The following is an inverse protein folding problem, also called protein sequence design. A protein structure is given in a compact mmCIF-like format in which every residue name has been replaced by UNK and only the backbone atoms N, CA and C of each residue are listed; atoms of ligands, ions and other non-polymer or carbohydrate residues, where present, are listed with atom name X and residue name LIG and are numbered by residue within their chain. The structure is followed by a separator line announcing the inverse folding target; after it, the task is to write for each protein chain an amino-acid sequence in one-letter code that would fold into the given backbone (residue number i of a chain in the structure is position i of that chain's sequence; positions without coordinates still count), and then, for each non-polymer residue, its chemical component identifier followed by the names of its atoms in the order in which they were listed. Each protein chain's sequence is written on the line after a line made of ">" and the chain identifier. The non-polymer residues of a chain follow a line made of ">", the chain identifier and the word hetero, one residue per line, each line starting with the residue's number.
data_IF_054362087045
#
_entry.id   IF_054362087045
#
_cell.length_a   1.000
_cell.length_b   1.000
_cell.length_c   1.000
_cell.angle_alpha   90.00
_cell.angle_beta   90.00
_cell.angle_gamma   90.00
#
_symmetry.space_group_name_H-M   'P 1'
#
loop_
_entity.id
_entity.type
_entity.pdbx_description
1 polymer ?
#
# COMPACT_ATOMS: atom_id res chain seq x y z
N UNK A 1 29.36 16.75 -48.29
CA UNK A 1 30.39 15.87 -47.64
C UNK A 1 29.69 14.79 -47.15
N UNK A 2 30.39 14.12 -47.27
CA UNK A 2 29.63 12.72 -46.36
C UNK A 2 30.09 13.13 -45.08
N UNK A 3 29.41 13.20 -43.81
CA UNK A 3 29.11 13.46 -43.17
C UNK A 3 28.67 12.14 -42.01
N UNK A 4 29.76 11.46 -41.11
CA UNK A 4 29.45 10.51 -40.39
C UNK A 4 28.29 10.00 -39.66
N UNK A 5 27.20 9.46 -40.06
CA UNK A 5 25.31 10.21 -39.92
C UNK A 5 25.03 9.10 -38.01
N UNK A 6 26.12 8.80 -37.36
CA UNK A 6 26.40 8.34 -36.31
C UNK A 6 27.04 8.96 -34.98
N UNK A 7 27.49 10.47 -35.18
CA UNK A 7 28.32 11.55 -34.22
C UNK A 7 27.01 12.28 -33.24
N UNK A 8 27.01 12.61 -32.33
CA UNK A 8 26.34 13.65 -31.53
C UNK A 8 26.10 15.11 -32.30
N UNK A 9 26.60 15.54 -33.29
CA UNK A 9 26.53 16.36 -34.06
C UNK A 9 25.83 15.99 -35.30
N UNK A 10 25.52 14.91 -35.79
CA UNK A 10 25.10 14.25 -37.20
C UNK A 10 24.68 13.07 -37.24
N UNK A 11 22.88 12.69 -36.30
CA UNK A 11 22.56 11.75 -36.15
C UNK A 11 21.45 11.28 -36.61
N UNK A 12 21.99 10.23 -37.77
CA UNK A 12 20.77 9.97 -38.70
C UNK A 12 20.20 10.75 -40.00
N UNK A 13 20.69 11.91 -39.78
CA UNK A 13 20.11 13.36 -40.19
C UNK A 13 21.69 14.09 -39.88
N UNK A 14 21.51 15.43 -41.08
CA UNK A 14 22.86 16.50 -40.80
C UNK A 14 22.43 17.42 -39.38
N UNK A 15 21.80 16.33 -38.52
CA UNK A 15 21.14 17.58 -37.08
C UNK A 15 22.10 16.85 -35.78
N UNK A 16 21.79 17.68 -34.67
CA UNK A 16 22.59 17.25 -33.52
C UNK A 16 21.80 16.93 -32.53
N UNK A 17 21.74 15.86 -31.88
CA UNK A 17 21.01 15.64 -30.52
C UNK A 17 20.86 16.62 -29.68
N UNK A 18 19.55 17.09 -29.45
CA UNK A 18 19.27 18.17 -28.47
C UNK A 18 18.54 17.58 -27.11
N UNK A 19 18.98 18.32 -26.09
CA UNK A 19 18.47 17.98 -25.02
C UNK A 19 18.83 16.85 -23.99
N UNK A 20 20.55 16.74 -24.20
CA UNK A 20 21.20 15.75 -23.76
C UNK A 20 21.18 14.86 -24.36
N UNK A 21 20.73 14.35 -25.07
CA UNK A 21 20.98 12.97 -26.09
C UNK A 21 21.77 12.84 -26.60
N UNK A 22 22.41 11.70 -26.44
CA UNK A 22 23.85 10.97 -27.19
C UNK A 22 22.99 10.32 -28.81
N UNK A 23 23.39 10.20 -29.86
CA UNK A 23 23.74 9.32 -30.85
C UNK A 23 24.03 8.03 -30.32
N UNK A 24 23.19 7.02 -30.54
CA UNK A 24 23.31 5.49 -30.40
C UNK A 24 22.55 4.94 -31.76
N UNK A 25 23.48 4.39 -33.04
CA UNK A 25 22.45 3.74 -33.63
C UNK A 25 22.26 4.57 -34.71
N UNK A 26 23.09 5.96 -35.28
CA UNK A 26 22.45 7.00 -36.00
C UNK A 26 20.73 7.42 -35.12
N UNK A 27 19.79 7.12 -33.67
CA UNK A 27 18.99 7.42 -33.43
C UNK A 27 19.45 8.32 -32.33
N UNK A 28 19.04 9.51 -32.00
CA UNK A 28 19.11 10.52 -30.81
C UNK A 28 18.55 9.81 -29.64
N UNK A 29 19.56 9.50 -28.36
CA UNK A 29 18.67 8.53 -27.17
C UNK A 29 19.20 9.27 -26.02
N UNK A 30 18.59 8.64 -24.92
CA UNK A 30 19.14 8.80 -23.91
C UNK A 30 20.18 8.75 -23.12
N UNK A 31 21.02 9.07 -22.73
CA UNK A 31 22.62 8.40 -22.18
C UNK A 31 21.76 7.87 -20.98
N UNK A 32 23.12 6.96 -21.12
CA UNK A 32 22.64 5.80 -19.58
C UNK A 32 21.43 5.02 -19.53
N UNK A 33 20.66 5.31 -18.14
CA UNK A 33 19.67 4.17 -17.72
C UNK A 33 18.10 5.47 -17.62
N UNK A 34 18.30 6.32 -18.32
CA UNK A 34 17.31 7.75 -18.05
C UNK A 34 16.59 7.23 -19.92
N UNK A 35 15.39 7.77 -19.67
CA UNK A 35 14.01 8.09 -20.63
C UNK A 35 14.04 9.19 -20.66
N UNK A 36 13.14 9.05 -22.25
CA UNK A 36 13.00 10.43 -22.93
C UNK A 36 11.40 10.72 -22.64
N UNK A 37 11.46 12.09 -21.72
CA UNK A 37 10.07 12.40 -21.46
C UNK A 37 10.14 13.26 -21.52
N UNK A 38 9.20 13.79 -22.99
CA UNK A 38 8.54 14.71 -24.32
C UNK A 38 9.94 15.95 -24.23
N UNK A 39 11.19 15.09 -24.75
CA UNK A 39 12.18 15.43 -24.96
C UNK A 39 13.33 15.46 -24.21
N UNK A 40 13.29 15.76 -22.93
CA UNK A 40 13.77 15.56 -21.64
C UNK A 40 14.59 14.50 -21.48
N UNK A 41 16.21 14.51 -20.74
CA UNK A 41 16.05 12.84 -20.50
C UNK A 41 16.06 12.69 -18.96
N UNK A 42 15.09 12.22 -18.60
CA UNK A 42 14.53 12.40 -17.03
C UNK A 42 14.95 10.71 -16.18
N UNK A 43 15.65 10.87 -15.09
CA UNK A 43 15.73 9.63 -14.37
C UNK A 43 14.99 8.88 -14.09
N UNK A 44 14.26 7.58 -14.27
CA UNK A 44 13.54 7.14 -14.41
C UNK A 44 13.19 6.39 -12.41
N UNK A 45 13.84 6.32 -11.43
CA UNK A 45 13.81 5.98 -9.96
C UNK A 45 13.30 7.13 -9.33
N UNK A 46 12.56 7.68 -9.34
CA UNK A 46 12.06 8.66 -8.55
C UNK A 46 10.79 8.57 -8.09
N UNK A 47 10.24 9.09 -7.45
CA UNK A 47 8.47 8.93 -7.15
C UNK A 47 7.80 9.44 -8.46
N UNK A 48 8.12 10.75 -8.89
CA UNK A 48 7.73 12.16 -10.13
C UNK A 48 7.96 11.01 -11.22
N UNK A 49 9.15 9.81 -11.44
CA UNK A 49 9.24 9.13 -12.57
C UNK A 49 9.62 7.81 -12.37
N UNK A 50 8.76 6.99 -12.49
CA UNK A 50 9.19 5.49 -11.92
C UNK A 50 8.79 4.61 -13.18
N UNK A 51 10.03 4.41 -13.59
CA UNK A 51 10.03 3.43 -15.03
C UNK A 51 9.23 4.20 -16.34
N UNK A 52 8.61 4.76 -15.93
CA UNK A 52 7.71 6.10 -16.97
C UNK A 52 8.24 7.52 -16.33
N UNK A 53 7.58 8.46 -17.38
CA UNK A 53 7.28 10.01 -17.59
C UNK A 53 6.19 10.08 -16.56
N UNK A 54 5.54 8.83 -15.59
CA UNK A 54 4.23 9.67 -14.65
C UNK A 54 4.73 9.04 -13.36
N UNK A 55 4.61 9.72 -12.53
CA UNK A 55 4.56 9.56 -11.18
C UNK A 55 3.91 8.29 -10.00
N UNK A 56 3.92 7.86 -9.49
CA UNK A 56 3.46 7.35 -8.99
C UNK A 56 2.20 7.15 -8.00
N UNK A 57 1.15 6.65 -8.50
CA UNK A 57 0.09 6.97 -7.76
C UNK A 57 -0.45 6.09 -6.76
N UNK A 58 -1.63 6.17 -6.03
CA UNK A 58 -2.20 5.86 -4.87
C UNK A 58 -1.35 5.33 -3.60
N UNK A 59 -0.52 6.58 -3.41
CA UNK A 59 0.31 6.41 -2.27
C UNK A 59 1.35 4.81 -2.49
N UNK A 60 1.90 4.64 -3.73
CA UNK A 60 2.92 4.04 -3.78
C UNK A 60 4.16 4.76 -4.07
N UNK A 61 5.65 3.93 -4.05
CA UNK A 61 7.08 4.78 -3.85
C UNK A 61 7.03 3.86 -5.31
N UNK A 62 8.24 4.61 -5.83
CA UNK A 62 9.39 4.08 -6.41
C UNK A 62 9.95 3.53 -5.81
N UNK A 63 10.07 2.07 -6.64
CA UNK A 63 11.24 0.76 -6.02
C UNK A 63 11.59 0.11 -7.04
N UNK A 64 13.11 0.08 -7.67
CA UNK A 64 13.61 -0.94 -8.71
C UNK A 64 12.83 -0.06 -10.30
N UNK A 65 12.54 0.96 -10.43
CA UNK A 65 11.65 1.62 -11.65
C UNK A 65 10.42 1.23 -11.83
N UNK A 66 9.64 0.40 -10.38
CA UNK A 66 8.21 0.56 -10.34
C UNK A 66 7.45 0.91 -9.39
N UNK A 67 6.23 1.00 -9.48
CA UNK A 67 5.14 1.54 -8.50
C UNK A 67 4.97 0.59 -7.24
N UNK A 68 5.65 0.74 -6.39
CA UNK A 68 5.04 -0.19 -5.38
C UNK A 68 4.29 0.51 -4.07
N UNK A 69 3.53 -0.51 -3.00
CA UNK A 69 3.17 0.03 -1.96
C UNK A 69 4.86 -0.09 -0.99
N UNK A 70 4.75 1.19 -0.01
CA UNK A 70 5.64 1.02 1.16
C UNK A 70 5.54 0.03 1.56
N UNK A 71 6.89 -0.75 2.63
CA UNK A 71 6.63 -1.68 3.75
C UNK A 71 5.20 -1.86 4.61
N UNK A 72 4.75 -2.92 4.81
CA UNK A 72 3.92 -3.23 5.68
C UNK A 72 2.41 -2.29 4.98
N UNK A 73 2.29 -2.20 3.80
CA UNK A 73 1.31 -1.98 3.13
C UNK A 73 0.85 -2.51 2.10
N UNK A 74 -0.33 -3.06 1.87
CA UNK A 74 -0.84 -3.99 0.45
C UNK A 74 -1.38 -3.18 -0.64
N UNK A 75 -1.47 -3.29 -1.96
CA UNK A 75 -1.90 -3.02 -2.95
C UNK A 75 -3.11 -3.54 -3.04
N UNK A 76 -4.70 -2.44 -2.34
CA UNK A 76 -5.61 -2.66 -2.74
C UNK A 76 -6.37 -1.67 -4.23
N UNK A 77 -7.34 -2.37 -5.11
CA UNK A 77 -7.44 -1.24 -6.13
C UNK A 77 -7.05 -0.44 -7.02
N UNK A 78 -5.69 -0.33 -6.84
CA UNK A 78 -4.57 0.51 -7.26
C UNK A 78 -4.17 1.57 -5.81
N UNK A 79 -4.40 1.49 -5.15
CA UNK A 79 -3.95 1.98 -3.71
C UNK A 79 -3.21 1.21 -2.81
N UNK A 80 -1.95 1.95 -1.85
CA UNK A 80 -1.77 1.23 -0.81
C UNK A 80 -2.78 1.11 0.01
N UNK A 81 -3.19 0.47 1.12
CA UNK A 81 -3.48 0.13 2.42
C UNK A 81 -2.97 -0.32 3.48
N UNK A 82 -3.51 0.65 4.67
CA UNK A 82 -2.89 -0.87 5.66
C UNK A 82 -4.64 -1.75 5.98
N UNK A 83 -3.98 -3.08 6.06
CA UNK A 83 -4.63 -3.98 6.15
C UNK A 83 -4.93 -4.06 7.55
N UNK A 84 -4.27 -4.08 8.38
CA UNK A 84 -4.20 -3.63 9.97
C UNK A 84 -5.13 -2.62 10.46
N UNK A 85 -5.44 -1.65 9.79
CA UNK A 85 -6.44 -0.34 10.53
C UNK A 85 -7.52 0.03 9.58
N UNK A 86 -7.09 -0.33 8.45
CA UNK A 86 -8.27 -0.01 7.33
C UNK A 86 -9.68 -0.82 7.57
N UNK A 87 -10.73 0.04 8.13
CA UNK A 87 -12.04 -0.45 8.24
C UNK A 87 -12.60 -1.18 7.02
N UNK A 88 -12.31 -1.02 6.03
CA UNK A 88 -13.28 -1.40 4.35
C UNK A 88 -12.06 -2.32 3.50
N UNK A 89 -10.60 -2.59 4.70
CA UNK A 89 -9.61 -3.35 3.65
C UNK A 89 -9.15 -4.16 5.22
N UNK A 90 -9.81 -4.46 6.05
CA UNK A 90 -9.07 -5.08 7.07
C UNK A 90 -9.08 -6.77 6.81
N UNK A 91 -7.60 -6.96 7.51
CA UNK A 91 -7.12 -8.63 6.95
C UNK A 91 -6.79 -8.90 5.56
N UNK A 92 -7.55 -8.19 4.99
CA UNK A 92 -7.63 -8.90 3.07
C UNK A 92 -8.53 -7.44 2.25
N UNK A 93 -8.15 -7.34 1.18
CA UNK A 93 -8.40 -6.13 0.32
C UNK A 93 -9.99 -6.35 0.28
N UNK A 94 -10.76 -5.12 0.42
CA UNK A 94 -12.57 -5.46 0.47
C UNK A 94 -12.97 -6.25 1.50
N UNK A 95 -12.55 -6.41 2.18
CA UNK A 95 -12.66 -7.17 3.59
C UNK A 95 -12.97 -6.19 4.63
N UNK A 96 -14.24 -5.82 4.44
CA UNK A 96 -14.90 -4.53 5.08
C UNK A 96 -15.26 -5.10 6.84
N UNK A 97 -15.33 -4.36 7.96
CA UNK A 97 -15.91 -4.93 9.26
C UNK A 97 -17.11 -4.74 9.11
N UNK A 98 -18.11 -5.50 9.77
CA UNK A 98 -19.67 -5.69 10.16
C UNK A 98 -19.69 -4.31 10.66
N UNK A 99 -20.86 -3.76 10.98
CA UNK A 99 -21.60 -2.84 11.90
C UNK A 99 -20.85 -2.94 13.00
N UNK A 100 -20.46 -1.91 13.71
CA UNK A 100 -20.04 -2.10 14.82
C UNK A 100 -18.89 -2.67 15.27
N UNK A 101 -18.30 -3.44 14.61
CA UNK A 101 -16.65 -3.55 14.48
C UNK A 101 -15.70 -2.89 14.01
N UNK A 102 -14.73 -2.45 14.72
CA UNK A 102 -13.15 -1.45 14.45
C UNK A 102 -12.45 -2.51 13.75
N UNK A 103 -11.73 -2.15 12.65
CA UNK A 103 -10.24 -2.83 12.73
C UNK A 103 -8.93 -3.24 13.52
N UNK A 104 -8.89 -4.36 14.24
CA UNK A 104 -8.06 -4.23 15.17
C UNK A 104 -6.80 -4.75 14.71
N UNK A 105 -5.62 -5.07 13.84
CA UNK A 105 -4.41 -5.49 13.38
C UNK A 105 -4.79 -6.54 12.58
N UNK A 106 -5.71 -5.73 11.99
CA UNK A 106 -6.03 -7.03 10.48
C UNK A 106 -7.79 -8.03 11.15
N UNK A 107 -7.89 -7.59 11.83
CA UNK A 107 -9.36 -8.13 12.71
C UNK A 107 -9.99 -7.40 12.93
N UNK A 108 -11.61 -7.84 12.84
CA UNK A 108 -12.93 -7.19 13.31
C UNK A 108 -13.42 -7.62 14.14
N UNK A 109 -12.90 -6.46 15.50
CA UNK A 109 -13.11 -6.78 16.58
C UNK A 109 -14.35 -5.81 16.81
N UNK A 110 -15.46 -6.37 17.90
CA UNK A 110 -16.49 -5.72 18.26
C UNK A 110 -16.15 -4.89 19.64
N UNK A 111 -15.30 -3.39 20.13
CA UNK A 111 -14.68 -3.21 20.54
C UNK A 111 -15.88 -2.61 21.98
N UNK A 112 -17.19 -2.94 21.75
CA UNK A 112 -18.38 -2.63 22.80
C UNK A 112 -18.09 -3.89 23.67
N UNK A 113 -18.06 -4.67 23.31
CA UNK A 113 -18.33 -5.85 24.63
C UNK A 113 -16.43 -6.93 24.15
N UNK A 114 -15.40 -6.51 23.27
CA UNK A 114 -14.52 -7.58 23.68
C UNK A 114 -13.40 -7.20 24.76
N UNK A 115 -12.98 -7.72 25.45
CA UNK A 115 -12.12 -7.21 26.82
C UNK A 115 -11.11 -6.51 26.53
N UNK A 116 -10.44 -7.44 25.67
CA UNK A 116 -9.15 -7.00 25.06
C UNK A 116 -8.92 -5.99 24.06
N UNK A 117 -9.75 -5.15 23.69
CA UNK A 117 -9.77 -4.08 23.24
C UNK A 117 -11.80 -3.54 23.65
N UNK A 118 -11.49 -2.99 24.65
CA UNK A 118 -12.65 -2.01 24.92
C UNK A 118 -12.74 -0.59 25.05
N UNK A 119 -13.42 -0.27 24.22
CA UNK A 119 -13.70 0.79 23.76
C UNK A 119 -12.78 0.93 22.20
N UNK A 120 -11.54 0.99 22.21
CA UNK A 120 -10.41 0.81 21.36
C UNK A 120 -9.68 -0.17 21.10
N UNK A 121 -9.03 -0.31 19.81
CA UNK A 121 -8.17 -1.74 19.92
C UNK A 121 -7.14 -1.43 21.13
N UNK A 122 -6.45 -3.01 21.22
CA UNK A 122 -5.49 -3.33 22.50
C UNK A 122 -5.35 -2.41 24.11
N UNK A 123 -7.01 -1.74 23.83
CA UNK A 123 -7.40 -1.59 25.20
C UNK A 123 -7.98 -1.86 26.15
N UNK A 124 -7.12 -3.26 26.84
CA UNK A 124 -7.60 -4.15 27.57
C UNK A 124 -8.28 -3.76 28.85
N UNK A 125 -8.92 -4.50 29.37
CA UNK A 125 -9.81 -4.39 30.60
C UNK A 125 -8.87 -4.90 31.93
N UNK A 126 -8.87 -4.09 33.12
CA UNK A 126 -8.03 -4.62 34.49
C UNK A 126 -8.40 -5.96 34.93
N UNK A 127 -7.80 -6.81 34.92
CA UNK A 127 -8.45 -8.01 36.02
C UNK A 127 -9.92 -7.80 36.26
N UNK A 128 -10.55 -9.02 36.78
CA UNK A 128 -11.62 -8.89 37.27
C UNK A 128 -12.80 -7.76 36.68
N UNK A 129 -12.53 -7.43 35.13
CA UNK A 129 -13.46 -6.18 34.66
C UNK A 129 -14.12 -6.85 33.51
N UNK A 130 -15.56 -6.87 32.96
CA UNK A 130 -15.71 -7.24 31.83
C UNK A 130 -15.68 -5.63 30.99
N UNK A 131 -15.58 -6.06 29.52
CA UNK A 131 -15.88 -4.61 28.62
C UNK A 131 -17.55 -5.11 28.52
N UNK A 132 -18.28 -3.95 28.93
CA UNK A 132 -19.51 -3.14 28.15
C UNK A 132 -19.85 -2.15 27.67
N UNK A 133 -20.59 -1.90 26.60
CA UNK A 133 -20.10 -0.95 26.07
C UNK A 133 -19.40 -0.01 25.88
N UNK A 134 -18.20 -0.75 25.58
CA UNK A 134 -16.54 0.22 25.61
C UNK A 134 -16.12 0.72 26.88
N UNK A 135 -16.80 0.37 27.94
CA UNK A 135 -16.30 0.55 28.77
C UNK A 135 -15.82 -0.76 29.88
N UNK A 136 -14.68 -0.41 30.61
CA UNK A 136 -14.50 -1.81 31.35
C UNK A 136 -15.10 -1.58 33.15
N UNK A 137 -16.39 -2.59 33.16
CA UNK A 137 -16.90 -2.36 33.97
C UNK A 137 -16.25 -3.76 35.49
N UNK A 138 -16.77 -3.20 36.88
CA UNK A 138 -16.30 -4.76 37.61
C UNK A 138 -17.60 -5.63 37.67
N UNK A 139 -17.96 -7.20 37.36
CA UNK A 139 -18.70 -7.66 37.41
C UNK A 139 -18.55 -8.77 38.26
N UNK A 140 -19.69 -9.54 38.98
CA UNK A 140 -19.23 -10.26 39.96
C UNK A 140 -19.48 -11.88 39.15
N UNK A 141 -19.58 -12.05 38.65
CA UNK A 141 -19.58 -13.50 38.29
C UNK A 141 -19.45 -13.29 36.57
N UNK A 142 -18.34 -14.14 36.46
CA UNK A 142 -17.66 -15.16 35.06
C UNK A 142 -17.58 -14.12 33.60
N UNK A 143 -16.29 -13.92 33.69
CA UNK A 143 -15.42 -14.48 32.31
C UNK A 143 -15.34 -13.87 31.33
N UNK A 144 -14.29 -12.83 31.02
CA UNK A 144 -14.08 -12.01 29.88
C UNK A 144 -13.81 -12.27 28.45
N UNK A 145 -15.20 -11.57 28.24
CA UNK A 145 -15.79 -12.28 26.61
C UNK A 145 -14.00 -12.34 25.53
N UNK A 146 -13.29 -13.45 25.79
CA UNK A 146 -12.46 -13.38 24.46
C UNK A 146 -12.80 -13.43 23.10
N UNK A 147 -12.14 -12.59 22.49
CA UNK A 147 -12.50 -11.51 21.00
C UNK A 147 -12.51 -12.14 19.97
N UNK A 148 -10.97 -13.05 20.21
CA UNK A 148 -10.69 -14.14 19.35
C UNK A 148 -11.10 -15.03 18.42
N UNK A 149 -12.19 -16.05 19.82
CA UNK A 149 -12.88 -16.75 19.10
C UNK A 149 -14.15 -16.42 18.23
N UNK A 150 -13.35 -16.66 16.85
CA UNK A 150 -14.42 -17.07 15.55
C UNK A 150 -14.68 -17.58 16.45
N UNK A 151 -16.25 -17.37 16.41
CA UNK A 151 -17.47 -18.55 16.77
C UNK A 151 -18.05 -19.15 15.43
N UNK A 152 -17.19 -20.26 15.03
CA UNK A 152 -17.90 -21.15 14.55
C UNK A 152 -18.63 -22.09 15.74
N UNK A 153 -19.47 -21.46 16.51
CA UNK A 153 -20.72 -21.62 17.39
C UNK A 153 -22.00 -21.74 16.84
N UNK A 154 -21.96 -22.03 15.29
CA UNK A 154 -22.87 -22.96 14.71
C UNK A 154 -22.42 -24.24 13.70
N UNK A 155 -21.78 -25.22 14.71
CA UNK A 155 -22.07 -26.40 14.40
C UNK A 155 -21.33 -27.36 15.21
N UNK A 156 -22.20 -28.38 15.98
CA UNK A 156 -22.39 -29.15 16.99
C UNK A 156 -23.25 -29.40 18.30
N UNK A 157 -24.34 -28.54 18.11
CA UNK A 157 -25.06 -29.52 19.08
C UNK A 157 -25.79 -30.26 18.35
N UNK A 158 -25.45 -31.95 19.22
CA UNK A 158 -25.66 -33.36 18.97
C UNK A 158 -27.31 -33.28 18.29
N UNK A 159 -27.83 -33.81 17.11
CA UNK A 159 -28.73 -35.05 17.78
C UNK A 159 -28.32 -35.51 16.50
#
# INVERSE_FOLDING_TARGET
>A
QCIIPNTNDHCGTCNPCADGKICQNKTCVCPDDKIDCGGQCIIPNTNDHCGTCNPCAGGKICKYKRCVCPPGMTECENKCVDLKSDEKNCGACCSRCDRNRTCCGGKCINTLNCAEHCGSCDNKCPHDKECQNGICKSHKHTGAKNCHKNKKLYAKRKV
#
